data_IF_454246143348
#
_entry.id   IF_454246143348
#
_cell.length_a   1.000
_cell.length_b   1.000
_cell.length_c   1.000
_cell.angle_alpha   90.00
_cell.angle_beta   90.00
_cell.angle_gamma   90.00
#
_symmetry.space_group_name_H-M   'P 1'
#
loop_
_entity.id
_entity.type
_entity.pdbx_description
1 polymer ?
#
# COMPACT_ATOMS: atom_id res chain seq x y z
N UNK A 1 5.11 15.65 42.60
CA UNK A 1 4.67 14.38 42.07
C UNK A 1 4.44 14.64 40.57
N UNK A 2 4.69 15.07 39.46
CA UNK A 2 3.84 15.67 38.53
C UNK A 2 3.96 14.30 37.80
N UNK A 3 2.79 14.12 37.21
CA UNK A 3 2.67 13.14 36.19
C UNK A 3 2.40 13.91 34.86
N UNK A 4 3.61 13.64 34.62
CA UNK A 4 3.97 14.29 33.06
C UNK A 4 3.44 13.53 32.34
N UNK A 5 2.08 13.12 31.69
CA UNK A 5 1.75 11.94 30.71
C UNK A 5 2.24 13.38 29.72
N UNK A 6 2.81 12.86 28.65
CA UNK A 6 3.30 13.03 27.76
C UNK A 6 2.24 12.40 27.08
N UNK A 7 1.17 12.58 26.46
CA UNK A 7 0.07 11.60 25.67
C UNK A 7 0.95 12.29 24.23
N UNK A 8 1.82 11.59 23.64
CA UNK A 8 2.52 11.47 21.99
C UNK A 8 1.13 11.53 21.42
N UNK A 9 0.72 12.54 20.71
CA UNK A 9 0.07 12.48 19.99
C UNK A 9 0.71 11.89 18.70
N UNK A 10 0.23 10.60 18.58
CA UNK A 10 0.39 10.06 17.61
C UNK A 10 -0.60 10.18 16.76
N UNK A 11 -0.11 11.69 15.22
CA UNK A 11 -0.97 12.14 14.91
C UNK A 11 -1.43 11.08 13.58
N UNK A 12 -2.65 10.77 13.94
CA UNK A 12 -3.27 9.85 13.01
C UNK A 12 -3.63 10.78 11.69
N UNK A 13 -3.50 10.28 10.32
CA UNK A 13 -4.01 10.51 9.07
C UNK A 13 -5.20 9.47 8.57
N UNK A 14 -6.28 9.58 8.38
CA UNK A 14 -7.21 8.45 8.09
C UNK A 14 -8.26 8.91 7.03
N UNK A 15 -7.63 8.14 5.43
CA UNK A 15 -8.84 8.63 4.48
C UNK A 15 -9.61 7.65 3.48
N UNK A 16 -11.04 7.53 3.95
CA UNK A 16 -11.38 6.51 2.90
C UNK A 16 -12.27 6.90 1.83
N UNK A 17 -11.84 6.42 0.71
CA UNK A 17 -12.94 6.94 -0.19
C UNK A 17 -13.63 5.61 -1.19
N UNK A 18 -15.02 5.63 -1.26
CA UNK A 18 -15.53 4.68 -1.55
C UNK A 18 -16.41 4.45 -2.38
N UNK A 19 -16.79 4.32 -3.69
CA UNK A 19 -17.81 4.61 -5.04
C UNK A 19 -17.26 3.45 -6.61
N UNK A 20 -17.91 3.88 -7.71
CA UNK A 20 -17.27 3.41 -9.00
C UNK A 20 -15.83 4.25 -9.38
N UNK A 21 -15.67 5.46 -9.31
CA UNK A 21 -14.51 6.07 -10.11
C UNK A 21 -14.18 7.05 -9.20
N UNK A 22 -12.77 6.84 -8.70
CA UNK A 22 -12.03 7.79 -8.00
C UNK A 22 -10.21 7.84 -7.89
N UNK A 23 -10.06 8.63 -7.75
CA UNK A 23 -8.31 8.69 -7.44
C UNK A 23 -8.17 8.86 -5.71
N UNK A 24 -7.42 8.92 -5.12
CA UNK A 24 -7.29 9.44 -4.02
C UNK A 24 -5.36 10.22 -4.15
N UNK A 25 -5.19 11.13 -4.12
CA UNK A 25 -3.87 11.77 -4.00
C UNK A 25 -3.14 12.06 -2.41
N UNK A 26 -2.84 11.68 -1.84
CA UNK A 26 -2.44 12.00 -0.51
C UNK A 26 -0.79 12.35 -0.42
N UNK A 27 -0.74 14.09 0.31
CA UNK A 27 0.56 14.28 0.81
C UNK A 27 0.72 14.83 2.14
N UNK A 28 1.48 14.62 3.02
CA UNK A 28 1.92 14.84 4.15
C UNK A 28 2.42 13.78 4.85
N UNK A 29 2.48 14.23 6.39
CA UNK A 29 3.62 13.08 7.45
C UNK A 29 2.69 12.88 8.41
N UNK A 30 2.73 11.83 9.29
CA UNK A 30 1.99 11.66 10.35
C UNK A 30 2.70 10.59 11.62
N UNK A 31 2.02 10.10 12.47
CA UNK A 31 2.98 8.87 13.32
C UNK A 31 1.99 7.82 12.29
N UNK A 32 0.71 7.96 12.04
CA UNK A 32 0.64 6.67 12.01
C UNK A 32 -0.51 7.02 10.45
N UNK A 33 -0.44 6.99 9.23
CA UNK A 33 -0.89 7.34 7.90
C UNK A 33 -1.91 6.44 7.06
N UNK A 34 -3.39 6.07 7.33
CA UNK A 34 -3.95 5.03 7.07
C UNK A 34 -4.65 5.62 5.92
N UNK A 35 -4.52 4.64 4.77
CA UNK A 35 -5.47 5.16 3.32
C UNK A 35 -6.08 3.90 2.84
N UNK A 36 -7.56 4.17 2.38
CA UNK A 36 -8.38 3.34 1.94
C UNK A 36 -9.16 3.26 0.97
N UNK A 37 -8.93 3.21 -0.40
CA UNK A 37 -9.34 3.03 -1.66
C UNK A 37 -10.38 2.43 -1.96
N UNK A 38 -11.45 2.52 -2.40
CA UNK A 38 -12.26 1.05 -2.38
C UNK A 38 -13.33 1.77 -3.55
N UNK A 39 -12.62 1.55 -4.51
CA UNK A 39 -13.52 1.94 -6.01
C UNK A 39 -13.19 0.92 -6.69
N UNK A 40 -13.86 0.76 -7.68
CA UNK A 40 -13.92 0.18 -9.10
C UNK A 40 -12.51 0.08 -10.22
N UNK A 41 -12.44 1.45 -9.98
CA UNK A 41 -11.27 2.10 -10.82
C UNK A 41 -10.77 3.21 -10.35
N UNK A 42 -9.61 3.14 -10.40
CA UNK A 42 -8.90 4.81 -9.59
C UNK A 42 -7.83 4.23 -8.94
N UNK A 43 -6.50 5.24 -9.28
CA UNK A 43 -5.44 5.19 -8.35
C UNK A 43 -4.99 5.54 -7.20
N UNK A 44 -4.26 5.76 -6.58
CA UNK A 44 -4.03 5.64 -5.29
C UNK A 44 -2.80 6.52 -4.93
N UNK A 45 -1.88 7.87 -5.28
CA UNK A 45 -0.67 7.84 -4.91
C UNK A 45 -0.56 8.60 -3.30
N UNK A 46 0.57 8.09 -2.78
CA UNK A 46 0.95 8.79 -1.54
C UNK A 46 2.26 9.41 -1.84
N UNK A 47 2.16 10.46 -1.24
CA UNK A 47 3.90 11.30 -0.77
C UNK A 47 3.92 11.38 0.56
N UNK A 48 4.75 11.04 1.52
CA UNK A 48 4.80 11.19 2.34
C UNK A 48 6.01 10.40 3.25
N UNK A 49 5.42 11.18 5.18
CA UNK A 49 6.41 10.10 5.86
C UNK A 49 5.65 9.77 7.10
N UNK A 50 6.09 8.99 7.87
CA UNK A 50 5.49 8.58 9.33
C UNK A 50 6.23 7.45 10.06
N UNK A 51 5.33 7.20 11.30
CA UNK A 51 5.72 6.02 12.22
C UNK A 51 5.55 4.77 11.31
N UNK A 52 4.48 4.59 10.69
CA UNK A 52 3.74 3.73 9.78
C UNK A 52 2.52 4.44 8.41
N UNK A 53 2.85 3.65 7.75
CA UNK A 53 2.04 3.72 6.15
C UNK A 53 1.41 3.01 6.33
N UNK A 54 -0.09 2.53 5.81
CA UNK A 54 -1.09 1.58 5.59
C UNK A 54 -1.90 2.03 4.39
N UNK A 55 -1.71 1.51 3.25
CA UNK A 55 -2.13 1.98 1.60
C UNK A 55 -2.87 0.83 1.16
N UNK A 56 -4.54 0.73 1.45
CA UNK A 56 -5.31 -0.52 0.72
C UNK A 56 -6.29 0.30 -0.49
N UNK A 57 -5.52 -0.60 -1.22
CA UNK A 57 -6.57 -0.54 -2.94
C UNK A 57 -7.23 -1.51 -2.79
N UNK A 58 -8.63 -1.71 -3.34
CA UNK A 58 -9.38 -3.12 -3.25
C UNK A 58 -10.65 -2.55 -3.89
N UNK A 59 -11.06 -3.46 -4.38
CA UNK A 59 -12.31 -3.81 -4.83
C UNK A 59 -13.56 -4.72 -4.21
N UNK A 60 -14.73 -4.12 -3.41
CA UNK A 60 -15.61 -5.24 -2.60
C UNK A 60 -15.40 -6.94 -3.31
N UNK A 61 -14.96 -7.64 -2.06
CA UNK A 61 -14.83 -9.45 -2.41
C UNK A 61 -15.37 -10.01 -3.80
N UNK A 62 -15.10 -9.71 -4.74
CA UNK A 62 -15.19 -9.87 -6.24
C UNK A 62 -14.01 -9.56 -6.77
N UNK A 63 -13.33 -8.02 -6.76
CA UNK A 63 -12.48 -7.49 -7.29
C UNK A 63 -12.33 -7.66 -8.77
N UNK A 64 -13.27 -8.06 -9.60
CA UNK A 64 -13.56 -8.47 -10.72
C UNK A 64 -13.70 -7.11 -11.91
N UNK A 65 -13.04 -7.05 -12.26
CA UNK A 65 -13.25 -5.84 -13.66
C UNK A 65 -12.77 -4.52 -12.94
N UNK A 66 -11.97 -4.51 -11.38
CA UNK A 66 -11.54 -3.46 -10.98
C UNK A 66 -10.12 -3.16 -11.32
N UNK A 67 -9.92 -1.90 -11.69
CA UNK A 67 -8.54 -1.58 -11.93
C UNK A 67 -8.03 -0.52 -11.17
N UNK A 68 -6.30 -0.19 -10.64
CA UNK A 68 -5.82 0.99 -10.19
C UNK A 68 -4.35 0.44 -9.54
N UNK A 69 -3.48 1.23 -9.79
CA UNK A 69 -2.30 1.59 -8.99
C UNK A 69 -2.16 2.11 -7.86
N UNK A 70 -1.09 1.90 -7.12
CA UNK A 70 -0.74 2.40 -5.89
C UNK A 70 0.70 2.81 -6.35
N UNK A 71 0.76 4.37 -6.48
CA UNK A 71 2.04 4.97 -6.51
C UNK A 71 2.46 5.72 -4.74
N UNK A 72 3.12 4.91 -4.08
CA UNK A 72 3.95 5.37 -2.74
C UNK A 72 5.81 5.98 -2.98
N UNK A 73 5.72 7.46 -2.84
CA UNK A 73 6.26 7.61 -2.68
C UNK A 73 6.91 8.16 -1.13
N UNK A 74 7.84 7.65 -0.32
CA UNK A 74 7.79 8.20 1.75
C UNK A 74 8.58 7.27 1.98
N UNK A 75 8.80 7.67 3.42
CA UNK A 75 9.41 6.76 4.13
C UNK A 75 8.90 6.35 5.45
N UNK A 76 9.39 5.41 6.15
CA UNK A 76 8.76 5.33 7.88
C UNK A 76 8.88 4.38 8.25
N UNK A 77 9.01 4.30 9.49
CA UNK A 77 9.29 2.72 10.31
C UNK A 77 9.06 1.49 9.86
N UNK A 78 7.44 1.65 9.43
CA UNK A 78 7.18 0.46 8.65
C UNK A 78 5.78 1.04 7.27
N UNK A 79 6.02 0.45 6.21
CA UNK A 79 5.37 0.49 4.92
C UNK A 79 4.01 -0.88 4.98
N UNK A 80 3.20 -0.52 4.90
CA UNK A 80 2.01 -1.92 4.53
C UNK A 80 1.19 -1.20 3.13
N UNK A 81 1.21 -1.94 2.27
CA UNK A 81 0.81 -1.44 0.55
C UNK A 81 -0.08 -3.17 0.41
N UNK A 82 -0.85 -2.52 0.20
CA UNK A 82 -1.99 -3.75 -0.38
C UNK A 82 -2.46 -3.08 -1.23
N UNK A 83 -2.55 -4.26 -2.62
CA UNK A 83 -3.44 -4.09 -3.70
C UNK A 83 -3.93 -5.36 -3.59
N UNK A 84 -5.44 -5.19 -3.74
CA UNK A 84 -6.88 -6.34 -4.44
C UNK A 84 -7.71 -5.72 -5.25
N UNK A 85 -7.34 -5.62 -6.63
CA UNK A 85 -7.50 -5.06 -7.56
C UNK A 85 -7.67 -5.71 -8.82
N UNK A 86 -8.11 -6.42 -10.26
CA UNK A 86 -7.82 -7.23 -10.76
C UNK A 86 -6.94 -6.56 -11.80
N UNK A 87 -6.49 -5.94 -12.01
CA UNK A 87 -5.53 -5.24 -12.97
C UNK A 87 -4.89 -3.91 -11.98
N UNK A 88 -3.82 -3.97 -12.57
CA UNK A 88 -2.53 -2.60 -11.85
C UNK A 88 -1.94 -2.87 -10.96
N UNK A 89 -0.83 -1.88 -10.35
CA UNK A 89 0.37 -2.40 -10.10
C UNK A 89 0.29 -1.62 -9.06
N UNK A 90 1.80 -2.07 -7.92
CA UNK A 90 1.91 -1.39 -6.96
C UNK A 90 4.04 -1.08 -7.46
N UNK A 91 3.53 0.63 -7.10
CA UNK A 91 5.53 1.31 -7.33
C UNK A 91 5.39 1.84 -5.99
N UNK A 92 6.38 1.31 -5.49
CA UNK A 92 7.10 2.04 -4.23
C UNK A 92 8.55 2.60 -4.38
N UNK A 93 8.95 3.36 -3.98
CA UNK A 93 9.63 4.70 -4.23
C UNK A 93 10.06 5.00 -2.14
N UNK A 94 11.47 4.73 -1.82
CA UNK A 94 11.63 5.05 -0.43
C UNK A 94 12.05 4.11 0.55
N UNK A 95 12.00 4.03 1.69
CA UNK A 95 12.20 3.27 2.73
C UNK A 95 11.67 3.24 3.75
N UNK A 96 11.71 2.08 5.00
CA UNK A 96 11.78 1.75 6.40
C UNK A 96 11.93 0.61 6.66
N UNK A 97 11.87 0.61 7.81
CA UNK A 97 12.38 -0.96 8.55
C UNK A 97 12.05 -1.79 8.05
N UNK A 98 10.31 -1.81 8.04
CA UNK A 98 9.91 -3.19 7.34
C UNK A 98 9.00 -2.20 5.92
N UNK A 99 9.17 -2.98 5.19
CA UNK A 99 8.37 -2.94 3.94
C UNK A 99 7.76 -3.97 3.26
N UNK A 100 6.54 -3.88 3.62
CA UNK A 100 5.55 -4.81 2.94
C UNK A 100 4.43 -4.84 1.97
N UNK A 101 4.82 -4.99 0.79
CA UNK A 101 4.10 -5.11 -0.56
C UNK A 101 3.39 -6.54 -0.90
N UNK A 102 1.59 -6.10 -1.07
CA UNK A 102 1.18 -7.60 -1.75
C UNK A 102 0.01 -7.12 -2.35
N UNK A 103 0.82 -7.95 -3.88
CA UNK A 103 -0.71 -7.60 -4.74
C UNK A 103 -1.38 -8.94 -4.89
N UNK A 104 -2.41 -8.83 -4.71
CA UNK A 104 -3.86 -9.92 -5.11
C UNK A 104 -5.05 -9.64 -6.16
N UNK A 105 -4.59 -10.25 -7.15
CA UNK A 105 -5.07 -10.27 -8.30
C UNK A 105 -5.00 -11.12 -9.37
N UNK A 106 -5.62 -10.51 -10.49
CA UNK A 106 -5.37 -10.94 -12.10
C UNK A 106 -3.68 -10.90 -12.50
N UNK A 107 -3.62 -9.45 -13.06
CA UNK A 107 -2.53 -8.90 -13.35
C UNK A 107 -2.16 -7.71 -12.83
N UNK A 108 -0.51 -7.58 -13.11
CA UNK A 108 0.30 -6.28 -12.23
C UNK A 108 1.35 -6.42 -11.71
N UNK A 109 2.38 -5.87 -12.02
CA UNK A 109 3.82 -5.60 -11.18
C UNK A 109 3.63 -5.17 -10.44
N UNK A 110 4.77 -5.94 -9.23
CA UNK A 110 5.78 -4.91 -7.82
C UNK A 110 6.61 -4.69 -8.50
N UNK A 111 7.24 -2.89 -8.20
CA UNK A 111 8.42 -2.19 -8.70
C UNK A 111 8.75 -2.22 -7.05
N UNK A 112 10.03 -1.94 -6.29
CA UNK A 112 10.20 -1.78 -5.38
C UNK A 112 11.30 -0.85 -5.37
N UNK A 113 11.59 0.37 -5.06
CA UNK A 113 12.91 1.08 -5.04
C UNK A 113 13.13 1.38 -4.04
N UNK A 114 13.86 0.74 -2.96
CA UNK A 114 14.01 1.16 -1.77
C UNK A 114 14.91 0.55 -0.58
N UNK A 115 14.96 0.82 0.26
CA UNK A 115 15.75 0.16 1.46
C UNK A 115 14.75 -0.33 2.66
N UNK A 116 15.07 -1.52 3.51
CA UNK A 116 14.61 -1.94 4.72
C UNK A 116 15.36 -2.73 5.17
N UNK A 117 15.09 -3.00 6.69
CA UNK A 117 15.93 -4.34 7.16
C UNK A 117 15.18 -5.28 6.50
N UNK A 118 13.92 -5.25 6.82
CA UNK A 118 12.77 -6.17 6.47
C UNK A 118 11.98 -5.80 4.85
N UNK A 119 12.26 -6.67 3.59
CA UNK A 119 11.27 -6.24 2.79
C UNK A 119 10.34 -7.59 2.37
N UNK A 120 9.44 -7.35 2.31
CA UNK A 120 8.37 -8.56 1.72
C UNK A 120 7.26 -7.97 0.73
N UNK A 121 7.90 -8.57 -0.48
CA UNK A 121 7.18 -8.38 -1.35
C UNK A 121 6.41 -9.72 -1.50
N UNK A 122 5.02 -9.57 -2.00
CA UNK A 122 4.39 -10.74 -2.18
C UNK A 122 3.27 -10.86 -3.47
N UNK A 123 3.02 -11.28 -3.85
CA UNK A 123 2.56 -11.51 -5.80
C UNK A 123 1.09 -13.06 -5.25
N UNK A 124 -0.05 -12.88 -5.43
CA UNK A 124 -0.98 -14.27 -4.46
C UNK A 124 -2.43 -13.60 -5.86
N UNK A 125 -2.88 -14.99 -6.02
CA UNK A 125 -4.07 -15.05 -6.28
C UNK A 125 -4.58 -15.83 -5.26
N UNK A 126 -6.05 -15.66 -4.68
CA UNK A 126 -6.89 -16.90 -3.66
C UNK A 126 -7.38 -18.05 -4.56
N UNK A 127 -7.60 -19.17 -3.81
CA UNK A 127 -8.44 -20.27 -4.45
C UNK A 127 -9.43 -19.69 -4.97
N UNK A 128 -10.24 -18.80 -3.36
CA UNK A 128 -11.62 -18.92 -3.91
C UNK A 128 -11.81 -17.52 -4.96
N UNK A 129 -11.07 -16.94 -5.23
CA UNK A 129 -10.96 -16.12 -6.73
C UNK A 129 -11.32 -16.51 -7.32
N UNK A 130 -12.04 -15.78 -8.29
CA UNK A 130 -12.39 -16.37 -10.11
C UNK A 130 -11.42 -16.71 -10.77
N UNK A 131 -10.39 -15.73 -10.57
CA UNK A 131 -8.85 -16.02 -11.25
C UNK A 131 -7.98 -17.18 -10.20
N UNK A 132 -7.89 -18.50 -10.75
CA UNK A 132 -6.84 -19.44 -10.18
C UNK A 132 -5.55 -18.48 -10.53
N UNK A 133 -5.01 -17.90 -11.52
CA UNK A 133 -3.75 -17.94 -11.76
C UNK A 133 -3.43 -16.20 -11.78
N UNK A 134 -2.32 -15.73 -11.44
CA UNK A 134 -2.07 -14.16 -11.19
C UNK A 134 -0.83 -13.96 -12.16
N UNK A 135 -0.93 -13.12 -13.51
CA UNK A 135 0.52 -12.31 -13.80
C UNK A 135 1.22 -11.19 -13.57
N UNK A 136 2.39 -11.11 -13.97
CA UNK A 136 2.71 -10.34 -13.70
C UNK A 136 4.82 -10.29 -12.92
N UNK A 137 5.30 -9.46 -12.66
CA UNK A 137 6.61 -9.63 -12.44
C UNK A 137 7.01 -8.91 -11.00
N UNK A 138 7.91 -8.98 -10.36
CA UNK A 138 8.37 -8.31 -8.90
C UNK A 138 9.82 -8.04 -9.31
N UNK A 139 9.94 -6.70 -9.23
CA UNK A 139 11.40 -5.71 -9.40
C UNK A 139 11.78 -5.29 -8.12
N UNK A 140 12.96 -5.50 -7.74
CA UNK A 140 13.47 -4.87 -6.99
C UNK A 140 14.82 -4.26 -7.26
N UNK A 141 14.99 -3.10 -6.37
CA UNK A 141 16.01 -2.34 -6.78
C UNK A 141 16.08 -2.03 -5.58
N UNK A 142 17.25 -1.95 -4.43
CA UNK A 142 17.36 -1.26 -3.13
C UNK A 142 18.41 -2.30 -2.41
N UNK A 143 18.19 -1.94 -0.77
CA UNK A 143 19.04 -2.55 0.07
C UNK A 143 18.20 -3.18 1.27
N UNK A 144 19.14 -3.95 1.89
CA UNK A 144 18.12 -4.92 3.26
C UNK A 144 18.06 -6.16 2.55
N UNK A 145 17.18 -6.86 3.49
CA UNK A 145 17.18 -8.46 3.71
C UNK A 145 15.52 -8.54 2.76
N UNK A 146 15.77 -9.25 1.85
CA UNK A 146 14.03 -9.90 0.85
C UNK A 146 13.74 -11.35 1.23
#
# INVERSE_FOLDING_TARGET
>A
MEISIIQELLLQNIITRKGAISNINYQGAGGYNQIWHETNTGNMTFKGGGGYNKLVRTWFNSYQNSKGNINFEGLGGGNGIFSRVETGDIKFTGGGLENVLIREGKSGDIFMYGAGANNRLTRISRNTDTYKETSGNIYFSGGGRL
#
